data_IF_836674280531
#
_entry.id   IF_836674280531
#
_cell.length_a   1.000
_cell.length_b   1.000
_cell.length_c   1.000
_cell.angle_alpha   90.00
_cell.angle_beta   90.00
_cell.angle_gamma   90.00
#
_symmetry.space_group_name_H-M   'P 1'
#
loop_
_entity.id
_entity.type
_entity.pdbx_description
1 polymer ?
#
# COMPACT_ATOMS: atom_id res chain seq x y z
N UNK A 1 16.13 26.12 12.66
CA UNK A 1 16.13 25.76 11.24
C UNK A 1 14.80 24.51 11.05
N UNK A 2 13.64 25.52 10.73
CA UNK A 2 12.64 24.48 10.20
C UNK A 2 12.46 23.48 9.20
N UNK A 3 13.04 22.61 9.16
CA UNK A 3 12.40 21.65 7.82
C UNK A 3 11.20 21.38 8.09
N UNK A 4 10.63 22.21 7.13
CA UNK A 4 8.84 21.92 6.24
C UNK A 4 8.73 20.69 5.77
N UNK A 5 8.09 19.68 6.30
CA UNK A 5 8.09 18.43 5.24
C UNK A 5 7.16 18.80 4.43
N UNK A 6 8.67 18.45 3.07
CA UNK A 6 7.89 18.50 1.50
C UNK A 6 6.88 17.51 2.04
N UNK A 7 5.73 17.82 1.09
CA UNK A 7 4.71 16.90 0.53
C UNK A 7 5.03 15.82 -0.22
N UNK A 8 5.84 14.38 0.70
CA UNK A 8 5.06 13.29 -0.13
C UNK A 8 3.98 13.32 -0.76
N UNK A 9 3.83 13.10 -1.99
CA UNK A 9 2.43 13.21 -2.89
C UNK A 9 1.94 11.89 -1.81
N UNK A 10 1.22 12.04 -0.93
CA UNK A 10 0.39 10.86 0.05
C UNK A 10 -1.19 10.85 -0.70
N UNK A 11 -1.37 10.12 -1.57
CA UNK A 11 -2.75 10.02 -1.98
C UNK A 11 -3.34 9.12 -1.30
N UNK A 12 -4.40 9.52 -0.82
CA UNK A 12 -5.16 9.20 0.28
C UNK A 12 -6.09 8.13 -0.76
N UNK A 13 -6.45 6.65 -0.58
CA UNK A 13 -7.20 5.87 -1.41
C UNK A 13 -8.32 6.15 -1.22
N UNK A 14 -9.24 6.53 -0.05
CA UNK A 14 -10.53 6.68 0.07
C UNK A 14 -10.89 8.27 -1.31
N UNK A 15 -9.78 9.23 -1.06
CA UNK A 15 -10.10 10.29 -1.99
C UNK A 15 -9.84 9.87 -3.12
N UNK A 16 -9.28 9.15 -3.83
CA UNK A 16 -9.32 8.84 -5.57
C UNK A 16 -10.61 8.36 -5.76
N UNK A 17 -11.39 7.48 -4.40
CA UNK A 17 -12.92 7.19 -5.05
C UNK A 17 -14.37 8.37 -5.30
N UNK A 18 -13.71 8.94 -4.40
CA UNK A 18 -14.63 10.66 -4.37
C UNK A 18 -14.28 11.66 -5.98
N UNK A 19 -12.76 11.39 -5.86
CA UNK A 19 -12.68 12.31 -7.33
C UNK A 19 -12.92 11.54 -8.68
N UNK A 20 -13.06 10.20 -8.13
CA UNK A 20 -13.60 9.41 -9.63
C UNK A 20 -15.66 9.29 -9.71
N UNK A 21 -16.29 10.04 -8.41
CA UNK A 21 -17.55 10.01 -8.06
C UNK A 21 -18.43 8.18 -8.09
N UNK A 22 -17.49 7.45 -7.55
CA UNK A 22 -17.53 6.01 -7.21
C UNK A 22 -18.36 6.00 -5.48
N UNK A 23 -17.74 7.01 -4.87
CA UNK A 23 -18.15 7.20 -3.55
C UNK A 23 -18.17 9.33 -3.20
N UNK A 24 -19.23 9.04 -2.20
CA UNK A 24 -18.87 10.78 -1.36
C UNK A 24 -17.78 10.86 -0.38
N UNK A 25 -17.71 11.65 0.09
CA UNK A 25 -16.86 11.78 1.66
C UNK A 25 -17.52 11.81 2.34
N UNK A 26 -18.88 11.52 2.58
CA UNK A 26 -19.20 10.58 3.90
C UNK A 26 -19.72 9.39 3.60
N UNK A 27 -19.55 8.93 2.66
CA UNK A 27 -19.74 7.53 1.89
C UNK A 27 -18.23 6.83 2.95
N UNK A 28 -16.87 7.54 2.34
CA UNK A 28 -15.81 7.52 2.12
C UNK A 28 -15.57 7.16 4.18
N UNK A 29 -15.78 8.26 4.68
CA UNK A 29 -16.20 8.89 6.06
C UNK A 29 -16.36 7.04 7.35
N UNK A 30 -17.57 6.83 6.33
CA UNK A 30 -18.96 5.38 6.85
C UNK A 30 -17.45 4.35 6.92
N UNK A 31 -16.94 3.98 5.65
CA UNK A 31 -15.98 3.06 5.15
C UNK A 31 -14.77 2.80 6.32
N UNK A 32 -14.29 3.71 6.16
CA UNK A 32 -13.20 4.33 7.34
C UNK A 32 -13.46 4.15 9.11
N UNK A 33 -14.52 4.18 8.92
CA UNK A 33 -15.19 4.53 10.68
C UNK A 33 -15.70 2.84 10.77
N UNK A 34 -15.84 1.69 9.87
CA UNK A 34 -16.23 0.80 10.07
C UNK A 34 -14.92 0.06 9.65
N UNK A 35 -14.08 0.26 9.25
CA UNK A 35 -12.38 -0.35 9.31
C UNK A 35 -11.99 -0.25 10.43
N UNK A 36 -11.71 0.92 11.20
CA UNK A 36 -11.82 0.88 12.33
C UNK A 36 -11.83 0.28 13.40
N UNK A 37 -13.18 -0.07 13.78
CA UNK A 37 -14.41 -0.83 14.45
C UNK A 37 -14.29 -2.27 14.12
N UNK A 38 -13.91 -2.83 12.71
CA UNK A 38 -13.99 -4.48 12.78
C UNK A 38 -13.19 -4.59 12.17
N UNK A 39 -12.01 -3.89 11.77
CA UNK A 39 -10.81 -4.67 11.11
C UNK A 39 -10.49 -5.09 9.95
N UNK A 40 -11.85 -5.07 9.17
CA UNK A 40 -12.53 -5.68 7.75
C UNK A 40 -11.95 -4.70 6.85
N UNK A 41 -11.52 -5.37 5.52
CA UNK A 41 -10.40 -4.79 4.83
C UNK A 41 -11.80 -3.28 3.91
N UNK A 42 -11.01 -2.47 3.27
CA UNK A 42 -11.67 -1.43 2.89
C UNK A 42 -12.61 -1.86 1.72
N UNK A 43 -12.10 -2.44 0.91
CA UNK A 43 -13.18 -3.08 -0.26
C UNK A 43 -13.91 -3.50 0.19
N UNK A 44 -13.98 -4.81 0.62
CA UNK A 44 -15.13 -5.93 1.35
C UNK A 44 -16.12 -4.88 1.79
N UNK A 45 -15.62 -3.90 2.67
CA UNK A 45 -16.55 -2.59 3.44
C UNK A 45 -17.36 -2.02 2.21
N UNK A 46 -16.83 -1.42 1.23
CA UNK A 46 -17.20 -0.43 0.12
C UNK A 46 -18.57 -1.33 -0.45
N UNK A 47 -18.03 -2.75 -0.86
CA UNK A 47 -19.12 -3.43 -1.36
C UNK A 47 -20.33 -3.94 -0.50
N UNK A 48 -20.05 -4.24 0.71
CA UNK A 48 -21.21 -4.64 2.05
C UNK A 48 -22.04 -3.14 1.63
N UNK A 49 -21.38 -2.18 1.97
CA UNK A 49 -22.12 -0.73 2.31
C UNK A 49 -22.46 -0.08 0.80
N UNK A 50 -21.75 -0.40 -0.10
CA UNK A 50 -22.39 0.75 -0.93
C UNK A 50 -22.22 -0.09 -2.49
N UNK A 51 -22.19 -1.41 -2.64
CA UNK A 51 -22.29 -2.67 -3.69
C UNK A 51 -21.18 -2.21 -4.90
N UNK A 52 -19.72 -1.95 -4.18
CA UNK A 52 -18.74 -1.25 -4.87
C UNK A 52 -17.79 -2.42 -4.64
N UNK A 53 -17.77 -2.86 -5.93
CA UNK A 53 -16.56 -4.20 -6.12
C UNK A 53 -14.98 -3.68 -5.69
N UNK A 54 -14.40 -4.76 -4.98
CA UNK A 54 -12.95 -4.59 -5.14
C UNK A 54 -12.47 -4.45 -5.99
N UNK A 55 -12.43 -5.26 -7.46
CA UNK A 55 -12.46 -5.04 -8.45
C UNK A 55 -12.65 -3.67 -9.31
N UNK A 56 -13.21 -3.03 -8.99
CA UNK A 56 -13.59 -1.79 -9.27
C UNK A 56 -12.89 -0.54 -8.93
N UNK A 57 -12.67 -1.06 -7.11
CA UNK A 57 -11.64 0.10 -6.58
C UNK A 57 -10.30 -0.36 -7.03
N UNK A 58 -9.85 -1.09 -6.95
CA UNK A 58 -8.83 -1.36 -7.41
C UNK A 58 -8.20 -0.62 -8.94
N UNK A 59 -9.20 -1.10 -9.92
CA UNK A 59 -8.73 -0.09 -10.90
C UNK A 59 -9.29 1.42 -11.01
N UNK A 60 -9.64 2.08 -10.07
CA UNK A 60 -10.04 3.33 -10.10
C UNK A 60 -8.63 3.99 -9.45
N UNK A 61 -8.31 3.35 -8.25
CA UNK A 61 -7.00 3.58 -7.79
C UNK A 61 -5.79 3.06 -8.71
N UNK A 62 -5.74 2.60 -9.11
CA UNK A 62 -4.33 1.91 -10.23
C UNK A 62 -4.37 3.19 -11.62
N UNK A 63 -5.77 3.88 -11.87
CA UNK A 63 -5.56 4.84 -13.04
C UNK A 63 -5.45 5.48 -12.47
N UNK A 64 -6.26 6.20 -11.03
CA UNK A 64 -5.08 7.52 -10.95
C UNK A 64 -3.70 7.62 -10.89
N UNK A 65 -3.41 6.74 -10.35
CA UNK A 65 -1.90 6.52 -9.82
C UNK A 65 -1.12 6.12 -11.30
N UNK A 66 -1.14 5.81 -12.15
CA UNK A 66 -0.76 5.37 -13.58
C UNK A 66 -0.52 7.34 -13.93
N UNK A 67 -1.31 8.50 -13.32
CA UNK A 67 -1.16 9.48 -14.04
C UNK A 67 -0.24 10.43 -12.84
N UNK A 68 0.48 9.73 -11.49
CA UNK A 68 1.19 10.09 -10.53
C UNK A 68 3.19 9.80 -10.57
N UNK A 69 2.91 9.30 -11.56
CA UNK A 69 4.43 8.60 -11.93
C UNK A 69 5.39 9.06 -11.91
N UNK A 70 5.13 10.39 -13.13
CA UNK A 70 6.31 11.17 -13.15
C UNK A 70 7.00 12.26 -12.01
N UNK A 71 6.91 11.69 -10.68
CA UNK A 71 7.37 12.92 -9.64
C UNK A 71 8.32 12.24 -8.60
N UNK A 72 8.61 11.10 -9.03
CA UNK A 72 9.02 10.24 -7.69
C UNK A 72 10.51 9.99 -8.20
N UNK A 73 11.25 10.76 -7.61
CA UNK A 73 12.98 10.52 -7.27
C UNK A 73 13.42 10.31 -6.07
N UNK A 74 13.72 9.21 -5.44
CA UNK A 74 14.32 9.21 -4.28
C UNK A 74 13.94 9.26 -2.66
N UNK A 75 14.20 8.31 -1.87
CA UNK A 75 14.68 8.21 -0.64
C UNK A 75 14.48 6.80 0.00
N UNK A 76 15.52 6.38 0.70
CA UNK A 76 15.61 5.12 1.52
C UNK A 76 14.57 4.99 2.07
N UNK A 77 14.11 3.77 2.35
CA UNK A 77 12.97 3.34 3.15
C UNK A 77 13.48 3.04 4.50
N UNK A 78 13.09 3.80 5.44
CA UNK A 78 13.15 3.54 6.67
C UNK A 78 12.16 3.17 7.82
N UNK A 79 11.39 1.97 7.30
CA UNK A 79 10.24 1.53 8.19
C UNK A 79 10.50 1.56 9.58
N UNK A 80 9.25 1.93 9.95
CA UNK A 80 8.92 2.08 12.15
C UNK A 80 9.00 0.34 12.15
N UNK A 81 9.32 -0.03 13.39
CA UNK A 81 9.50 -0.92 14.03
C UNK A 81 7.69 -1.86 13.66
N UNK A 82 6.27 -0.74 14.47
CA UNK A 82 5.18 -0.89 14.58
C UNK A 82 4.44 -1.07 12.84
N UNK A 83 5.18 -0.33 12.03
CA UNK A 83 4.48 -0.61 10.46
C UNK A 83 5.25 -2.02 10.09
N UNK A 84 6.45 -2.32 10.75
CA UNK A 84 6.69 -4.11 9.74
C UNK A 84 6.12 -4.87 10.69
N UNK A 85 5.58 -4.79 12.51
CA UNK A 85 4.73 -5.73 12.61
C UNK A 85 3.15 -6.11 11.87
N UNK A 86 2.95 -4.63 10.78
CA UNK A 86 1.69 -4.69 10.48
C UNK A 86 1.92 -5.99 9.09
N UNK A 87 2.66 -6.11 8.21
CA UNK A 87 2.79 -7.12 7.38
C UNK A 87 3.64 -8.07 7.68
N UNK A 88 3.52 -9.49 7.29
CA UNK A 88 4.37 -10.65 7.62
C UNK A 88 5.06 -10.18 6.51
N UNK A 89 6.06 -11.08 6.56
CA UNK A 89 7.10 -11.50 5.45
C UNK A 89 6.88 -11.85 4.25
N UNK A 90 5.81 -12.99 4.22
CA UNK A 90 5.19 -13.73 3.62
C UNK A 90 3.97 -12.17 2.50
N UNK A 91 3.51 -11.80 3.16
CA UNK A 91 2.52 -10.74 2.19
C UNK A 91 3.50 -9.48 1.98
N UNK A 92 4.64 -9.36 2.34
CA UNK A 92 5.46 -8.08 1.86
C UNK A 92 6.39 -8.59 0.50
N UNK A 93 6.58 -9.95 0.17
CA UNK A 93 6.81 -10.37 -0.90
C UNK A 93 5.69 -10.87 -2.02
N UNK A 94 4.91 -11.38 -1.40
CA UNK A 94 3.65 -11.83 -2.39
C UNK A 94 2.48 -10.29 -2.77
N UNK A 95 3.18 -9.51 -2.12
CA UNK A 95 2.06 -8.46 -2.61
C UNK A 95 3.11 -7.04 -2.91
N UNK A 96 4.58 -7.27 -3.07
CA UNK A 96 5.40 -6.11 -3.42
C UNK A 96 5.49 -5.23 -2.73
N UNK A 97 5.19 -4.84 -1.26
CA UNK A 97 4.78 -4.12 -0.41
C UNK A 97 5.62 -3.81 0.51
N UNK A 98 6.27 -2.54 0.94
CA UNK A 98 7.03 -2.58 2.36
C UNK A 98 6.82 -1.37 3.25
N UNK A 99 6.31 -1.90 4.03
CA UNK A 99 5.83 -0.95 5.30
C UNK A 99 6.58 0.13 6.14
N UNK A 100 6.32 1.29 5.91
CA UNK A 100 7.30 2.66 5.94
C UNK A 100 6.52 2.94 7.55
N UNK A 101 5.50 3.29 7.63
CA UNK A 101 5.17 4.30 8.42
C UNK A 101 4.16 3.59 9.45
N UNK A 102 3.24 3.65 10.69
CA UNK A 102 2.05 3.42 11.38
C UNK A 102 1.66 4.38 12.34
N UNK A 103 0.56 5.30 11.88
CA UNK A 103 0.86 6.60 12.33
C UNK A 103 -0.72 6.89 12.74
N UNK A 104 -1.31 7.49 13.61
CA UNK A 104 -2.69 7.92 13.28
C UNK A 104 -3.63 6.78 12.98
N UNK A 105 -3.26 5.85 12.73
CA UNK A 105 -3.87 4.64 12.27
C UNK A 105 -4.44 4.41 10.87
N UNK A 106 -3.06 4.76 10.26
CA UNK A 106 -2.87 4.67 9.22
C UNK A 106 -1.58 4.32 8.39
N UNK A 107 -1.76 3.32 7.24
CA UNK A 107 -0.45 2.53 7.18
C UNK A 107 -0.15 2.98 5.99
N UNK A 108 1.19 3.38 6.11
CA UNK A 108 1.94 3.55 4.86
C UNK A 108 2.60 2.46 4.08
N UNK A 109 2.52 2.27 2.84
CA UNK A 109 2.81 1.64 2.10
C UNK A 109 3.68 1.90 0.77
N UNK A 110 5.12 1.46 0.89
CA UNK A 110 6.06 1.73 -0.51
C UNK A 110 5.67 0.62 -1.23
N UNK A 111 5.50 1.00 -2.91
CA UNK A 111 5.20 -0.34 -3.93
C UNK A 111 6.02 0.64 -4.72
N UNK A 112 5.83 -0.18 -6.34
CA UNK A 112 6.41 0.37 -7.52
C UNK A 112 5.76 0.33 -8.00
N UNK A 113 5.51 1.25 -9.46
CA UNK A 113 4.47 1.13 -10.80
C UNK A 113 3.76 0.12 -11.09
N UNK A 114 5.04 -0.71 -11.41
CA UNK A 114 4.75 -1.95 -11.84
C UNK A 114 3.94 -3.27 -11.29
N UNK A 115 4.37 -2.62 -9.30
CA UNK A 115 3.68 -3.60 -8.78
C UNK A 115 2.39 -3.08 -8.07
N UNK A 116 1.95 -1.57 -8.22
CA UNK A 116 0.78 -1.49 -7.89
C UNK A 116 -0.47 -2.36 -7.60
N UNK A 117 -1.00 -2.44 -9.27
CA UNK A 117 -2.13 -3.39 -8.88
C UNK A 117 -2.36 -4.93 -7.78
N UNK A 118 -0.84 -5.16 -7.77
CA UNK A 118 -1.14 -6.27 -6.43
C UNK A 118 -0.68 -5.42 -5.15
N UNK A 119 -0.25 -4.16 -4.88
CA UNK A 119 -0.29 -3.57 -3.67
C UNK A 119 -1.63 -3.07 -3.37
N UNK A 120 -2.46 -2.86 -4.53
CA UNK A 120 -4.18 -2.14 -4.19
C UNK A 120 -4.95 -3.47 -4.01
N UNK A 121 -4.58 -4.53 -4.68
CA UNK A 121 -5.61 -5.69 -4.11
C UNK A 121 -5.06 -5.93 -2.73
N UNK A 122 -3.81 -5.97 -2.10
CA UNK A 122 -3.50 -6.12 -0.58
C UNK A 122 -4.24 -5.21 0.14
N UNK A 123 -4.29 -3.94 -0.04
CA UNK A 123 -4.89 -2.96 0.29
C UNK A 123 -6.52 -2.58 0.74
N UNK A 124 -6.70 -3.38 -0.46
CA UNK A 124 -8.55 -3.32 -0.56
C UNK A 124 -8.82 -4.51 -0.03
N UNK A 125 -8.36 -6.00 -0.05
CA UNK A 125 -8.77 -7.16 0.49
C UNK A 125 -8.10 -8.04 1.79
N UNK A 126 -7.17 -7.56 2.34
CA UNK A 126 -6.33 -7.87 2.91
C UNK A 126 -6.41 -7.08 4.47
N UNK A 127 -5.80 -5.69 4.06
CA UNK A 127 -5.51 -4.76 5.27
C UNK A 127 -6.73 -4.49 5.78
N UNK A 128 -6.85 -4.29 6.98
CA UNK A 128 -7.90 -3.95 7.95
C UNK A 128 -8.03 -2.82 8.36
N UNK A 129 -7.00 -1.51 7.91
CA UNK A 129 -6.46 -0.69 8.58
C UNK A 129 -6.51 0.15 7.18
N UNK A 130 -6.71 1.72 7.32
CA UNK A 130 -6.64 2.78 6.41
C UNK A 130 -5.11 2.40 5.47
N UNK A 131 -4.84 2.20 4.48
CA UNK A 131 -3.54 2.26 3.75
C UNK A 131 -3.29 4.04 2.66
N UNK A 132 -2.63 3.96 2.51
CA UNK A 132 -1.52 4.46 1.92
C UNK A 132 -0.26 4.55 1.19
N UNK A 133 -0.43 4.96 -0.49
CA UNK A 133 0.94 4.50 -1.31
C UNK A 133 1.79 5.30 -1.44
N UNK A 134 2.75 5.24 -1.00
CA UNK A 134 4.43 5.79 -1.41
C UNK A 134 4.93 5.14 -2.89
N UNK A 135 5.20 5.43 -3.74
CA UNK A 135 5.91 4.92 -4.59
C UNK A 135 7.71 4.88 -4.24
N UNK A 136 8.41 3.93 -4.94
CA UNK A 136 9.20 4.08 -5.18
C UNK A 136 10.03 3.02 -6.18
N UNK A 137 11.55 2.78 -6.39
CA UNK A 137 11.63 2.10 -7.98
C UNK A 137 12.05 0.73 -7.49
N UNK A 138 12.06 -0.63 -8.49
CA UNK A 138 12.15 -1.83 -7.73
C UNK A 138 12.81 -1.93 -7.32
N UNK A 139 14.58 -1.68 -7.24
CA UNK A 139 15.94 -1.75 -6.87
C UNK A 139 15.35 -1.21 -5.55
N UNK A 140 15.34 -0.14 -4.33
CA UNK A 140 15.27 0.47 -3.63
C UNK A 140 13.91 -0.48 -3.00
N UNK A 141 12.92 -0.78 -3.40
CA UNK A 141 11.57 -2.14 -2.97
C UNK A 141 12.62 -3.36 -2.72
N UNK A 142 13.09 -3.79 -3.20
CA UNK A 142 14.10 -5.18 -3.65
C UNK A 142 15.03 -5.02 -2.27
N UNK A 143 15.71 -4.35 -2.09
CA UNK A 143 17.10 -4.36 -1.10
C UNK A 143 16.09 -3.90 0.08
N UNK A 144 15.46 -3.01 0.51
CA UNK A 144 14.67 -2.83 1.64
C UNK A 144 13.74 -3.98 1.98
N UNK A 145 13.17 -5.24 0.62
CA UNK A 145 12.33 -6.10 1.69
C UNK A 145 13.12 -7.53 2.05
N UNK A 146 14.40 -7.31 1.26
CA UNK A 146 15.42 -8.66 1.23
C UNK A 146 15.97 -7.68 2.94
N UNK A 147 16.16 -6.36 3.28
CA UNK A 147 16.87 -6.36 4.81
C UNK A 147 15.81 -6.80 5.78
N UNK A 148 14.60 -6.48 5.64
CA UNK A 148 13.85 -6.03 6.41
C UNK A 148 13.27 -7.55 6.37
N UNK A 149 13.13 -8.26 5.68
CA UNK A 149 11.78 -9.25 5.52
C UNK A 149 13.23 -10.14 4.81
N UNK A 150 14.06 -10.43 5.58
CA UNK A 150 14.95 -11.96 4.46
C UNK A 150 14.23 -13.04 4.10
N UNK A 151 14.12 -13.28 3.41
CA UNK A 151 13.95 -14.77 2.88
C UNK A 151 14.89 -15.83 3.30
N UNK A 152 14.66 -16.70 4.19
CA UNK A 152 15.53 -17.96 4.98
C UNK A 152 15.22 -18.93 3.60
N UNK A 153 16.61 -19.38 2.38
CA UNK A 153 16.76 -20.37 1.85
C UNK A 153 16.62 -19.84 0.18
N UNK A 154 16.84 -18.77 0.15
CA UNK A 154 17.47 -18.48 -1.91
C UNK A 154 18.78 -18.27 -1.60
N UNK A 155 19.29 -19.26 -1.33
CA UNK A 155 20.47 -19.21 -1.51
C UNK A 155 21.53 -20.74 -1.59
N UNK A 156 20.58 -21.61 -2.40
CA UNK A 156 20.70 -23.65 -2.60
C UNK A 156 20.54 -23.70 -4.10
N UNK A 157 20.09 -22.87 -5.16
CA UNK A 157 20.60 -23.58 -6.32
C UNK A 157 21.52 -22.64 -7.20
N UNK A 158 22.97 -22.39 -7.08
CA UNK A 158 23.62 -21.68 -7.56
C UNK A 158 24.97 -23.18 -7.47
N UNK A 159 24.89 -24.44 -7.87
CA UNK A 159 25.68 -25.63 -7.73
C UNK A 159 25.23 -26.80 -8.47
N UNK A 160 25.31 -26.74 -9.70
CA UNK A 160 24.34 -27.95 -10.70
C UNK A 160 25.60 -28.17 -12.00
N UNK A 161 26.93 -28.01 -12.31
CA UNK A 161 27.10 -28.09 -13.16
C UNK A 161 26.95 -30.13 -13.66
N UNK A 162 26.56 -30.39 -14.80
CA UNK A 162 27.31 -31.82 -15.64
C UNK A 162 27.47 -30.87 -16.60
#
# INVERSE_FOLDING_TARGET
>A
MTVQPEAMATVRLGSILVQRGLLNEDQVKRVLCAQNRTGEPFGLLCERLFGLSPATIESAWAQQYAGLVDTLERSDLCPSMEALAMVTRRQAWQFRVMPVSWDDGELTLATTPNDLCRALRFATNVIGRPVYFVMTTSRTLDAALREYYPLPGIDIFSGGSN
#
